data_IF_361465791571
#
_entry.id   IF_361465791571
#
_cell.length_a   1.000
_cell.length_b   1.000
_cell.length_c   1.000
_cell.angle_alpha   90.00
_cell.angle_beta   90.00
_cell.angle_gamma   90.00
#
_symmetry.space_group_name_H-M   'P 1'
#
loop_
_entity.id
_entity.type
_entity.pdbx_description
1 polymer ?
#
# COMPACT_ATOMS: atom_id res chain seq x y z
N UNK A 1 -0.90 -14.67 42.64
CA UNK A 1 -0.35 -14.46 41.10
C UNK A 1 -1.96 -14.95 40.42
N UNK A 2 -2.04 -13.49 39.87
CA UNK A 2 -3.41 -13.02 39.37
C UNK A 2 -4.34 -13.94 38.12
N UNK A 3 -5.83 -13.56 38.85
CA UNK A 3 -6.63 -13.56 37.12
C UNK A 3 -6.13 -12.62 35.85
N UNK A 4 -5.31 -11.66 36.20
CA UNK A 4 -4.60 -11.10 35.28
C UNK A 4 -3.88 -11.66 33.90
N UNK A 5 -3.09 -12.27 34.67
CA UNK A 5 -1.79 -13.28 33.93
C UNK A 5 -2.92 -14.41 32.60
N UNK A 6 -4.37 -14.85 33.01
CA UNK A 6 -5.24 -15.59 32.24
C UNK A 6 -5.80 -14.48 31.17
N UNK A 7 -5.57 -13.80 31.50
CA UNK A 7 -6.28 -12.75 30.75
C UNK A 7 -5.66 -12.38 29.72
N UNK A 8 -3.77 -12.19 29.82
CA UNK A 8 -3.24 -11.87 28.62
C UNK A 8 -3.17 -12.61 28.12
N UNK A 9 -3.26 -14.18 28.53
CA UNK A 9 -3.11 -15.49 27.61
C UNK A 9 -4.02 -15.58 26.74
N UNK A 10 -5.10 -15.18 26.80
CA UNK A 10 -6.30 -15.26 26.05
C UNK A 10 -6.24 -14.25 24.64
N UNK A 11 -5.42 -13.41 25.01
CA UNK A 11 -5.50 -13.04 23.34
C UNK A 11 -3.95 -12.86 22.60
N UNK A 12 -3.52 -14.13 22.94
CA UNK A 12 -2.37 -14.48 22.07
C UNK A 12 -2.98 -15.56 21.28
N UNK A 13 -3.88 -15.67 19.93
CA UNK A 13 -3.89 -16.40 19.05
C UNK A 13 -2.42 -16.33 18.21
N UNK A 14 -1.56 -16.88 18.92
CA UNK A 14 0.21 -17.13 18.02
C UNK A 14 -0.40 -19.05 17.75
N UNK A 15 -1.02 -18.67 16.02
CA UNK A 15 -0.14 -18.67 14.85
C UNK A 15 0.23 -17.64 13.72
N UNK A 16 1.39 -17.21 14.92
CA UNK A 16 2.18 -16.30 14.06
C UNK A 16 3.02 -17.64 12.69
N UNK A 17 2.23 -16.88 11.45
CA UNK A 17 3.01 -17.66 10.44
C UNK A 17 4.72 -17.64 10.26
N UNK A 18 5.15 -18.36 10.84
CA UNK A 18 6.77 -17.99 10.76
C UNK A 18 7.67 -17.95 9.55
N UNK A 19 7.09 -16.45 8.64
CA UNK A 19 7.63 -16.57 7.18
C UNK A 19 6.96 -15.71 6.55
N UNK A 20 5.82 -14.96 7.17
CA UNK A 20 5.09 -13.99 6.80
C UNK A 20 5.45 -12.41 6.88
N UNK A 21 5.22 -12.09 6.22
CA UNK A 21 5.87 -10.28 5.65
C UNK A 21 4.43 -9.41 5.61
N UNK A 22 4.61 -8.86 6.80
CA UNK A 22 3.07 -7.77 6.20
C UNK A 22 3.69 -6.75 5.74
N UNK A 23 2.62 -6.65 4.90
CA UNK A 23 2.47 -5.05 3.98
C UNK A 23 1.67 -4.35 5.35
N UNK A 24 1.98 -3.05 5.05
CA UNK A 24 1.24 -2.32 5.96
C UNK A 24 0.53 -0.86 4.50
N UNK A 25 -0.57 -0.68 5.58
CA UNK A 25 -1.50 0.57 4.49
C UNK A 25 -0.64 1.71 4.11
N UNK A 26 -0.52 1.80 2.52
CA UNK A 26 0.57 3.08 2.59
C UNK A 26 -0.26 4.21 2.74
N UNK A 27 -1.91 4.18 2.47
CA UNK A 27 -2.68 5.42 3.08
C UNK A 27 -3.99 4.81 3.74
N UNK A 28 -4.66 6.05 4.70
CA UNK A 28 -5.90 5.49 4.91
C UNK A 28 -7.29 5.08 4.44
N UNK A 29 -8.13 4.92 4.31
CA UNK A 29 -9.20 4.19 3.80
C UNK A 29 -9.63 2.85 3.47
N UNK A 30 -10.43 2.42 2.63
CA UNK A 30 -11.24 1.00 3.04
C UNK A 30 -10.48 0.22 1.49
N UNK A 31 -9.99 -0.70 2.20
CA UNK A 31 -9.89 -2.04 1.13
C UNK A 31 -10.56 -1.98 0.21
N UNK A 32 -10.52 -2.31 -0.92
CA UNK A 32 -11.39 -2.81 -2.48
C UNK A 32 -10.85 -3.54 -3.17
N UNK A 33 -11.21 -4.46 -3.65
CA UNK A 33 -10.31 -5.71 -4.62
C UNK A 33 -10.04 -4.97 -5.61
N UNK A 34 -8.76 -5.88 -6.00
CA UNK A 34 -7.92 -5.31 -7.50
C UNK A 34 -8.82 -5.37 -8.82
N UNK A 35 -9.35 -6.73 -8.73
CA UNK A 35 -10.54 -6.55 -9.72
C UNK A 35 -11.89 -5.38 -9.62
N UNK A 36 -11.89 -4.42 -9.13
CA UNK A 36 -13.23 -3.97 -8.89
C UNK A 36 -12.52 -2.23 -9.21
N UNK A 37 -11.43 -2.46 -9.63
CA UNK A 37 -9.96 -1.28 -10.60
C UNK A 37 -10.92 -0.83 -11.57
N UNK A 38 -11.30 0.19 -12.15
CA UNK A 38 -11.85 0.89 -13.34
C UNK A 38 -10.91 0.75 -14.46
N UNK A 39 -9.68 0.33 -14.45
CA UNK A 39 -8.85 0.15 -15.28
C UNK A 39 -7.89 -1.27 -15.50
N UNK A 40 -7.76 -1.85 -16.33
CA UNK A 40 -8.18 -3.14 -17.08
C UNK A 40 -6.44 -3.45 -16.58
N UNK A 41 -5.46 -3.08 -16.81
CA UNK A 41 -4.19 -3.03 -16.44
C UNK A 41 -4.09 -3.66 -14.81
N UNK A 42 -4.78 -2.97 -14.09
CA UNK A 42 -4.72 -3.67 -12.25
C UNK A 42 -5.74 -4.27 -12.47
N UNK A 43 -6.78 -4.42 -12.90
CA UNK A 43 -8.00 -5.62 -12.55
C UNK A 43 -7.86 -7.05 -13.29
N UNK A 44 -6.95 -6.53 -14.22
CA UNK A 44 -6.70 -8.44 -15.05
C UNK A 44 -5.50 -8.54 -14.12
N UNK A 45 -4.84 -8.02 -13.50
CA UNK A 45 -3.50 -8.17 -12.56
C UNK A 45 -2.50 -8.23 -13.61
N UNK A 46 -2.28 -7.41 -14.53
CA UNK A 46 -0.96 -7.41 -15.59
C UNK A 46 0.52 -7.24 -14.91
N UNK A 47 0.02 -5.75 -14.17
CA UNK A 47 1.48 -5.28 -13.36
C UNK A 47 1.70 -6.06 -12.10
N UNK A 48 1.17 -6.62 -11.86
CA UNK A 48 1.16 -7.44 -10.32
C UNK A 48 -0.26 -7.76 -9.57
N UNK A 49 -0.41 -8.46 -8.52
CA UNK A 49 -1.66 -8.86 -7.81
C UNK A 49 -1.20 -8.31 -6.87
N UNK A 50 -2.33 -7.93 -6.06
CA UNK A 50 -2.86 -7.20 -4.64
C UNK A 50 -4.07 -6.46 -4.71
N UNK A 51 -4.19 -5.47 -3.73
CA UNK A 51 -5.50 -4.29 -3.81
C UNK A 51 -5.58 -2.89 -4.18
N UNK A 52 -6.60 -2.43 -3.71
CA UNK A 52 -6.69 -1.38 -4.10
C UNK A 52 -7.61 -0.86 -2.75
N UNK A 53 -6.98 0.77 -2.36
CA UNK A 53 -7.38 1.55 -1.33
C UNK A 53 -8.80 2.93 -2.04
N UNK A 54 -9.45 2.52 -1.20
CA UNK A 54 -10.37 3.90 -1.13
C UNK A 54 -9.70 5.37 -0.42
N UNK A 55 -9.49 5.92 -0.46
CA UNK A 55 -8.48 6.57 0.19
C UNK A 55 -9.26 7.51 1.25
N UNK A 56 -8.85 7.47 2.03
CA UNK A 56 -9.37 8.77 2.80
C UNK A 56 -8.31 9.31 4.46
N UNK A 57 -7.76 10.23 3.57
CA UNK A 57 -6.24 10.96 4.32
C UNK A 57 -5.81 12.08 3.22
N UNK A 58 -4.48 12.36 3.33
CA UNK A 58 -4.10 13.29 2.37
C UNK A 58 -2.57 13.14 2.47
N UNK A 59 -1.91 11.86 2.26
CA UNK A 59 -0.77 11.33 2.17
C UNK A 59 -0.17 9.54 2.15
N UNK A 60 0.41 9.35 1.35
CA UNK A 60 0.97 8.02 0.96
C UNK A 60 2.36 7.94 1.71
N UNK A 61 2.57 6.84 2.22
CA UNK A 61 3.55 6.30 2.72
C UNK A 61 4.06 5.00 2.77
N UNK A 62 5.49 5.02 3.01
CA UNK A 62 6.08 4.08 2.81
C UNK A 62 5.15 2.46 3.23
N UNK A 63 5.18 1.78 2.86
CA UNK A 63 4.14 0.34 2.96
C UNK A 63 5.38 -0.67 3.75
N UNK A 64 6.38 -0.54 3.25
CA UNK A 64 7.19 -1.75 3.63
C UNK A 64 9.03 -0.77 4.46
N UNK A 65 9.41 -1.80 5.09
CA UNK A 65 11.05 -0.91 5.34
C UNK A 65 12.01 -1.54 3.91
N UNK A 66 12.50 -0.54 3.84
CA UNK A 66 13.59 -0.65 2.04
C UNK A 66 13.47 0.53 1.40
N UNK A 67 13.84 0.45 -0.19
CA UNK A 67 14.39 1.60 -0.41
C UNK A 67 13.36 1.98 -1.82
N UNK A 68 12.98 3.04 -2.04
CA UNK A 68 12.12 3.80 -3.25
C UNK A 68 13.05 3.35 -4.37
N UNK A 69 12.32 3.33 -5.53
CA UNK A 69 12.83 2.51 -6.65
C UNK A 69 12.82 3.94 -7.17
N UNK A 70 11.34 4.30 -7.58
CA UNK A 70 11.02 5.11 -8.72
C UNK A 70 9.86 5.93 -8.09
N UNK A 71 9.91 7.21 -8.56
CA UNK A 71 8.77 8.38 -8.11
C UNK A 71 8.42 8.89 -9.73
N UNK A 72 6.94 8.73 -9.81
CA UNK A 72 6.74 9.22 -11.09
C UNK A 72 6.80 10.45 -11.43
N UNK A 73 7.28 11.39 -12.27
CA UNK A 73 7.45 12.37 -12.24
C UNK A 73 6.12 13.40 -12.13
N UNK A 74 4.78 13.03 -12.10
CA UNK A 74 3.93 13.96 -11.70
C UNK A 74 3.16 13.28 -10.39
N UNK A 75 4.34 12.87 -9.49
CA UNK A 75 4.33 12.75 -8.11
C UNK A 75 3.02 11.81 -7.80
N UNK A 76 2.31 11.09 -8.75
CA UNK A 76 1.24 10.24 -8.17
C UNK A 76 1.21 8.95 -7.70
N UNK A 77 2.31 8.25 -7.99
CA UNK A 77 3.38 6.82 -8.01
C UNK A 77 4.22 6.93 -7.41
N UNK A 78 4.52 5.55 -7.24
CA UNK A 78 5.77 4.97 -6.64
C UNK A 78 6.46 3.60 -6.51
N UNK A 79 6.91 3.05 -6.90
CA UNK A 79 7.70 1.90 -6.60
C UNK A 79 8.90 2.10 -5.36
N UNK A 80 8.74 0.60 -4.12
CA UNK A 80 9.72 0.57 -3.37
C UNK A 80 9.88 -1.17 -3.59
N UNK A 81 10.84 -1.42 -3.03
CA UNK A 81 11.53 -2.46 -2.92
C UNK A 81 11.44 -2.56 -1.12
N UNK A 82 11.47 -4.03 -0.66
CA UNK A 82 11.44 -4.11 0.32
C UNK A 82 12.49 -4.67 0.85
N UNK A 83 13.62 -4.63 2.09
CA UNK A 83 15.13 -5.31 2.42
C UNK A 83 14.83 -6.92 2.44
N UNK A 84 13.32 -7.77 2.13
CA UNK A 84 12.94 -8.58 1.89
C UNK A 84 12.72 -8.95 0.13
N UNK A 85 12.97 -8.23 -0.44
CA UNK A 85 13.14 -8.42 -1.99
C UNK A 85 11.61 -8.62 -2.41
N UNK A 86 10.52 -8.10 -1.66
CA UNK A 86 9.27 -7.81 -2.10
C UNK A 86 9.29 -6.27 -2.97
N UNK A 87 9.09 -6.16 -4.43
CA UNK A 87 8.55 -4.97 -4.70
C UNK A 87 7.59 -4.59 -4.84
N UNK A 88 6.72 -3.37 -4.40
CA UNK A 88 5.77 -2.92 -4.22
C UNK A 88 5.54 -2.19 -5.15
N UNK A 89 4.52 -1.60 -6.04
CA UNK A 89 4.09 -0.87 -6.78
C UNK A 89 2.46 0.13 -6.13
N UNK A 90 2.48 1.65 -5.81
CA UNK A 90 1.83 2.23 -5.42
C UNK A 90 1.59 3.55 -6.28
N UNK A 91 0.00 3.39 -6.76
CA UNK A 91 -0.23 4.27 -8.08
C UNK A 91 -1.81 4.75 -7.53
N UNK A 92 -1.27 6.37 -7.04
CA UNK A 92 -2.83 7.39 -6.64
C UNK A 92 -3.71 7.20 -7.70
N UNK A 93 -5.20 6.79 -7.67
CA UNK A 93 -5.85 6.88 -8.92
C UNK A 93 -5.62 6.23 -10.18
N UNK A 94 -6.86 6.51 -11.26
CA UNK A 94 -6.73 6.31 -12.69
C UNK A 94 -7.04 7.60 -13.37
N UNK A 95 -6.01 6.99 -14.77
CA UNK A 95 -5.45 8.47 -15.39
C UNK A 95 -5.03 9.37 -14.68
N UNK A 96 -4.28 9.60 -13.13
CA UNK A 96 -4.01 10.36 -12.66
C UNK A 96 -2.94 11.40 -13.38
N UNK A 97 -1.91 10.87 -14.06
CA UNK A 97 -0.79 11.16 -14.91
C UNK A 97 -1.67 12.41 -15.76
N UNK A 98 -2.72 12.26 -16.06
CA UNK A 98 -3.51 13.41 -16.79
C UNK A 98 -3.36 14.80 -15.86
N UNK A 99 -3.27 14.46 -14.80
CA UNK A 99 -3.34 16.15 -13.58
C UNK A 99 -1.62 16.73 -13.92
N UNK A 100 -1.09 15.98 -13.92
CA UNK A 100 0.28 16.71 -14.71
C UNK A 100 1.06 17.36 -12.95
N UNK A 101 0.49 16.59 -12.06
CA UNK A 101 0.96 16.95 -10.65
C UNK A 101 0.46 17.58 -9.91
N UNK A 102 -0.42 18.31 -10.15
CA UNK A 102 -1.61 18.88 -9.54
C UNK A 102 -2.30 18.29 -8.99
N UNK A 103 -2.54 18.38 -7.43
CA UNK A 103 -2.77 17.91 -6.33
C UNK A 103 -2.07 16.80 -5.57
N UNK A 104 -0.34 16.66 -5.86
CA UNK A 104 0.42 15.87 -5.05
C UNK A 104 1.36 16.66 -4.97
N UNK A 105 2.22 16.21 -3.97
CA UNK A 105 3.62 17.20 -3.00
C UNK A 105 4.54 16.20 -3.03
N UNK A 106 5.94 15.64 -3.84
CA UNK A 106 6.84 14.91 -3.32
C UNK A 106 7.18 15.32 -2.17
N UNK A 107 7.67 14.25 -1.43
CA UNK A 107 8.06 14.83 0.10
C UNK A 107 9.30 13.38 -0.11
N UNK A 108 10.01 12.75 -0.42
CA UNK A 108 10.58 11.63 -0.49
C UNK A 108 11.38 11.75 -2.14
N UNK A 109 12.90 11.11 -2.09
CA UNK A 109 13.61 11.12 -3.35
C UNK A 109 13.50 9.77 -4.00
N UNK A 110 14.05 9.55 -5.06
CA UNK A 110 14.51 8.16 -5.48
C UNK A 110 15.67 7.24 -5.11
N UNK A 111 15.70 6.42 -4.72
CA UNK A 111 17.16 5.56 -3.99
C UNK A 111 16.99 5.80 -2.55
N UNK A 112 16.15 6.79 -1.93
CA UNK A 112 16.21 6.52 -0.30
C UNK A 112 15.64 5.50 0.21
N UNK A 113 16.45 5.24 1.50
CA UNK A 113 16.37 4.38 2.12
C UNK A 113 14.90 4.87 3.05
N UNK A 114 14.17 4.07 3.42
CA UNK A 114 12.69 4.78 4.45
C UNK A 114 12.15 3.69 5.36
N UNK A 115 11.12 3.61 5.95
CA UNK A 115 10.91 2.94 7.11
C UNK A 115 9.55 2.68 6.76
N UNK A 116 8.78 1.71 7.08
CA UNK A 116 7.09 1.37 7.15
C UNK A 116 6.71 2.79 8.16
N UNK A 117 5.75 3.53 6.76
CA UNK A 117 5.30 5.01 7.65
C UNK A 117 6.04 6.13 7.63
N UNK A 118 7.16 6.30 6.87
CA UNK A 118 8.09 7.37 6.58
C UNK A 118 6.96 8.16 5.11
N UNK A 119 6.77 9.34 5.15
CA UNK A 119 6.06 9.94 4.05
C UNK A 119 6.46 10.05 2.77
N UNK A 120 6.27 10.03 1.80
CA UNK A 120 6.90 9.81 0.41
C UNK A 120 6.13 10.90 -0.54
N UNK A 121 4.72 10.82 -0.63
CA UNK A 121 4.13 11.84 -1.33
C UNK A 121 2.72 12.14 -0.73
N UNK A 122 2.75 13.27 -0.05
CA UNK A 122 1.45 14.09 0.20
C UNK A 122 0.50 14.53 -0.77
N UNK A 123 -0.93 14.45 -0.35
CA UNK A 123 -1.87 14.75 -1.60
C UNK A 123 -2.98 15.76 -0.77
N UNK A 124 -3.84 16.48 -1.85
CA UNK A 124 -5.02 17.05 -1.61
C UNK A 124 -5.58 16.14 -2.41
N UNK A 125 -6.88 15.17 -1.63
CA UNK A 125 -8.02 14.41 -1.92
C UNK A 125 -9.23 15.25 -2.22
N UNK A 126 -10.11 16.26 -1.81
CA UNK A 126 -10.60 17.15 -2.55
C UNK A 126 -10.39 17.87 -3.79
N UNK A 127 -9.22 17.78 -4.41
CA UNK A 127 -8.83 18.41 -5.68
C UNK A 127 -8.48 16.91 -6.65
N UNK A 128 -8.55 16.28 -5.74
CA UNK A 128 -8.32 14.73 -6.53
C UNK A 128 -9.57 14.22 -6.79
N UNK A 129 -10.47 14.00 -5.92
CA UNK A 129 -11.48 13.98 -6.23
C UNK A 129 -12.56 14.30 -7.14
N UNK A 130 -12.73 15.71 -7.13
CA UNK A 130 -13.37 16.47 -8.22
C UNK A 130 -12.20 15.92 -9.93
N UNK A 131 -11.07 15.95 -9.86
CA UNK A 131 -10.60 15.96 -10.84
C UNK A 131 -10.19 14.47 -11.60
N UNK A 132 -10.02 14.02 -10.64
CA UNK A 132 -9.02 12.08 -11.22
C UNK A 132 -10.09 11.52 -11.45
N UNK A 133 -10.28 10.34 -12.62
CA UNK A 133 -10.90 9.47 -12.78
C UNK A 133 -11.57 8.67 -12.07
N UNK A 134 -11.07 8.23 -11.02
CA UNK A 134 -11.15 7.19 -9.94
C UNK A 134 -9.96 8.31 -9.01
N UNK A 135 -10.35 7.44 -7.88
CA UNK A 135 -9.28 8.06 -6.73
C UNK A 135 -9.11 6.69 -5.58
N UNK A 136 -9.61 5.60 -6.56
CA UNK A 136 -8.48 3.61 -6.04
C UNK A 136 -7.42 4.20 -6.64
N UNK A 137 -6.74 3.44 -5.18
CA UNK A 137 -5.43 3.49 -5.10
C UNK A 137 -4.55 1.85 -5.68
N UNK A 138 -4.37 1.77 -6.49
CA UNK A 138 -3.72 0.25 -6.53
C UNK A 138 -2.56 0.13 -5.38
N UNK A 139 -2.56 -0.76 -4.72
CA UNK A 139 -1.12 -1.58 -4.13
C UNK A 139 -0.64 -3.08 -4.52
N UNK A 140 -0.29 -3.21 -5.27
CA UNK A 140 0.14 -4.56 -6.04
C UNK A 140 1.89 -4.74 -5.65
N UNK A 141 2.13 -6.37 -5.47
CA UNK A 141 3.59 -6.85 -5.62
C UNK A 141 3.72 -7.37 -7.22
N UNK A 142 4.82 -6.77 -7.80
CA UNK A 142 4.86 -6.67 -9.06
C UNK A 142 5.94 -7.74 -9.42
N UNK A 143 6.88 -8.36 -8.42
CA UNK A 143 7.75 -9.20 -8.53
C UNK A 143 6.76 -10.79 -8.28
N UNK A 144 5.69 -11.15 -8.43
CA UNK A 144 4.79 -11.98 -8.41
C UNK A 144 5.18 -13.60 -8.10
N UNK A 145 6.04 -13.54 -9.07
CA UNK A 145 7.05 -14.66 -9.45
C UNK A 145 7.32 -15.37 -8.34
N UNK A 146 7.83 -14.01 -7.43
CA UNK A 146 9.15 -14.66 -6.38
C UNK A 146 7.76 -14.88 -5.16
N UNK A 147 6.53 -14.79 -5.17
CA UNK A 147 5.94 -15.01 -4.11
C UNK A 147 5.05 -16.92 -3.97
N UNK A 148 5.14 -16.77 -3.18
CA UNK A 148 4.59 -18.48 -3.21
C UNK A 148 3.08 -18.01 -2.20
N UNK A 149 2.70 -17.42 -1.49
CA UNK A 149 1.73 -17.09 -0.98
C UNK A 149 0.78 -15.82 -0.62
N UNK A 150 -0.02 -14.69 -1.10
CA UNK A 150 -0.55 -13.88 -0.88
C UNK A 150 -1.24 -13.80 0.01
N UNK A 151 -2.13 -13.28 1.04
CA UNK A 151 -3.47 -12.58 1.65
C UNK A 151 -3.47 -11.67 1.57
N UNK A 152 -4.93 -11.51 1.31
CA UNK A 152 -5.44 -9.91 0.70
C UNK A 152 -6.27 -10.15 2.53
N UNK A 153 -6.03 -8.90 2.98
CA UNK A 153 -6.80 -8.45 3.90
C UNK A 153 -7.67 -7.37 3.64
N UNK A 154 -9.06 -6.91 4.69
CA UNK A 154 -10.28 -6.11 4.17
C UNK A 154 -10.49 -5.59 4.92
N UNK A 155 -11.75 -4.40 5.16
CA UNK A 155 -12.13 -3.29 5.69
C UNK A 155 -11.42 -2.00 5.89
N UNK A 156 -11.43 -1.47 6.46
CA UNK A 156 -10.80 0.11 7.09
C UNK A 156 -9.17 -0.13 7.11
N UNK A 157 -8.43 0.96 7.06
CA UNK A 157 -7.20 0.96 7.33
C UNK A 157 -6.94 2.22 7.54
N UNK A 158 -5.49 1.99 8.26
CA UNK A 158 -4.98 3.70 8.80
C UNK A 158 -3.41 3.33 8.22
N UNK A 159 -3.28 4.86 7.78
CA UNK A 159 -2.29 5.05 7.41
C UNK A 159 -1.02 4.58 7.97
N UNK A 160 0.27 4.11 7.57
CA UNK A 160 1.20 3.39 8.17
C UNK A 160 1.15 2.41 9.41
N UNK A 161 -0.16 2.09 10.01
CA UNK A 161 -0.36 0.99 10.96
C UNK A 161 -0.87 -0.02 10.80
N UNK A 162 -1.94 -0.14 9.69
CA UNK A 162 -2.97 -1.50 9.63
C UNK A 162 -2.30 -2.39 8.39
N UNK A 163 -2.26 -3.37 8.82
CA UNK A 163 -1.77 -4.58 7.61
C UNK A 163 -2.57 -4.74 6.31
N UNK A 164 -2.41 -4.87 5.38
CA UNK A 164 -3.29 -4.57 4.18
C UNK A 164 -2.99 -6.15 3.31
N UNK A 165 -1.79 -6.53 3.37
CA UNK A 165 -1.58 -7.66 2.59
C UNK A 165 -0.41 -8.89 3.61
N UNK A 166 -0.39 -9.95 3.52
CA UNK A 166 0.65 -11.12 4.16
C UNK A 166 1.17 -11.76 2.58
N UNK A 167 2.38 -11.75 3.06
CA UNK A 167 3.15 -12.55 1.93
C UNK A 167 3.84 -13.26 2.37
N UNK A 168 4.05 -14.54 1.45
CA UNK A 168 5.20 -15.40 1.92
C UNK A 168 5.87 -15.57 1.05
N UNK A 169 7.36 -15.77 1.28
CA UNK A 169 8.07 -15.94 -0.48
C UNK A 169 8.90 -17.47 -0.06
#
# INVERSE_FOLDING_TARGET
MGLFDKIKSAFSSESADAGAIDIIAPLSGEIVNIEDVPDVVFAEKIVGDGIAIKPAGNKMVAPVNGTIGKIFETNHAFSIESNDGIELFVHFGIDTVELKGEGFTRIAEEGQEVKAGDTIIEFDLAVLEEKAKSTLTPVVISNMDEIKELTKLSGAVTVGESPVLKVTK
#
